data_IF_868902926797
#
_entry.id   IF_868902926797
#
_cell.length_a   1.000
_cell.length_b   1.000
_cell.length_c   1.000
_cell.angle_alpha   90.00
_cell.angle_beta   90.00
_cell.angle_gamma   90.00
#
_symmetry.space_group_name_H-M   'P 1'
#
loop_
_entity.id
_entity.type
_entity.pdbx_description
1 polymer ?
#
# COMPACT_ATOMS: atom_id res chain seq x y z
N UNK A 1 6.45 -26.35 -11.51
CA UNK A 1 6.48 -25.26 -12.12
C UNK A 1 4.95 -23.98 -12.05
N UNK A 2 4.05 -24.84 -12.22
CA UNK A 2 2.83 -24.12 -13.25
C UNK A 2 2.03 -23.54 -11.52
N UNK A 3 2.35 -24.06 -10.38
CA UNK A 3 1.95 -23.78 -9.14
C UNK A 3 2.59 -22.37 -8.92
N UNK A 4 3.82 -22.70 -8.41
CA UNK A 4 5.19 -21.69 -8.00
C UNK A 4 4.67 -20.03 -9.09
N UNK A 5 4.34 -20.59 -10.51
CA UNK A 5 3.81 -19.35 -11.24
C UNK A 5 1.98 -18.99 -10.69
N UNK A 6 1.02 -19.47 -10.32
CA UNK A 6 0.31 -18.82 -9.79
C UNK A 6 0.45 -18.37 -8.25
N UNK A 7 1.06 -19.21 -7.78
CA UNK A 7 1.82 -18.39 -6.60
C UNK A 7 2.42 -16.64 -6.73
N UNK A 8 3.10 -16.52 -7.59
CA UNK A 8 3.65 -15.17 -7.71
C UNK A 8 2.81 -14.48 -8.76
N UNK A 9 1.81 -15.02 -9.34
CA UNK A 9 0.93 -13.99 -9.96
C UNK A 9 -0.04 -13.43 -9.35
N UNK A 10 -0.69 -14.51 -8.00
CA UNK A 10 -1.73 -14.05 -7.36
C UNK A 10 -1.13 -12.98 -6.19
N UNK A 11 0.50 -12.92 -6.07
CA UNK A 11 1.15 -12.25 -4.76
C UNK A 11 1.12 -10.95 -5.58
N UNK A 12 1.52 -10.67 -6.99
CA UNK A 12 1.79 -9.70 -8.03
C UNK A 12 0.38 -8.30 -7.70
N UNK A 13 -0.95 -9.24 -8.09
CA UNK A 13 -2.17 -8.97 -8.01
C UNK A 13 -2.55 -8.38 -7.08
N UNK A 14 -2.15 -9.27 -6.01
CA UNK A 14 -2.33 -8.67 -4.25
C UNK A 14 -1.88 -7.28 -3.92
N UNK A 15 -0.18 -7.31 -4.16
CA UNK A 15 0.67 -6.25 -4.00
C UNK A 15 0.16 -5.37 -5.13
N UNK A 16 -0.65 -5.12 -6.08
CA UNK A 16 -0.77 -3.93 -7.21
C UNK A 16 -2.32 -3.73 -6.21
N UNK A 17 -3.18 -4.28 -5.79
CA UNK A 17 -4.21 -3.89 -5.50
C UNK A 17 -4.08 -3.13 -4.14
N UNK A 18 -3.02 -3.24 -3.05
CA UNK A 18 -2.71 -2.44 -1.78
C UNK A 18 -2.13 -1.53 -2.80
N UNK A 19 -1.58 -1.61 -3.52
CA UNK A 19 -0.69 0.16 -3.57
C UNK A 19 -2.08 0.77 -3.84
N UNK A 20 -2.91 0.38 -5.17
CA UNK A 20 -4.30 0.88 -5.09
C UNK A 20 -4.97 1.57 -4.22
N UNK A 21 -5.50 0.71 -3.29
CA UNK A 21 -6.26 1.11 -2.23
C UNK A 21 -5.69 2.02 -1.12
N UNK A 22 -4.46 1.43 -1.42
CA UNK A 22 -3.80 2.52 0.27
C UNK A 22 -3.48 4.08 -0.28
N UNK A 23 -2.84 4.00 -1.90
CA UNK A 23 -2.79 5.62 -2.43
C UNK A 23 -4.27 6.11 -2.37
N UNK A 24 -5.49 5.41 -3.04
CA UNK A 24 -6.15 6.05 -3.06
C UNK A 24 -6.78 6.43 -1.82
N UNK A 25 -7.01 5.69 -0.86
CA UNK A 25 -7.55 6.05 0.59
C UNK A 25 -6.97 7.54 1.25
N UNK A 26 -5.51 7.18 1.00
CA UNK A 26 -4.70 8.48 1.29
C UNK A 26 -5.19 9.84 0.59
N UNK A 27 -5.01 9.63 -1.07
CA UNK A 27 -5.50 10.57 -1.46
C UNK A 27 -7.14 11.41 -1.20
N UNK A 28 -8.16 10.27 -1.16
CA UNK A 28 -9.10 11.05 -0.68
C UNK A 28 -9.27 11.45 0.61
N UNK A 29 -8.63 10.74 1.59
CA UNK A 29 -8.60 11.17 2.97
C UNK A 29 -7.06 11.42 3.39
N UNK A 30 -6.60 12.71 3.52
CA UNK A 30 -5.44 13.25 3.38
C UNK A 30 -4.96 13.35 5.08
N UNK A 31 -6.16 13.82 6.31
CA UNK A 31 -5.83 13.58 7.35
C UNK A 31 -6.24 12.29 7.96
N UNK A 32 -6.32 11.18 7.30
CA UNK A 32 -6.31 10.00 7.68
C UNK A 32 -5.36 9.24 8.17
N UNK A 33 -5.05 8.94 9.63
CA UNK A 33 -4.05 8.39 10.15
C UNK A 33 -2.88 7.48 9.69
N UNK A 34 -2.39 7.52 8.71
CA UNK A 34 -1.63 6.61 7.97
C UNK A 34 -0.98 5.01 8.57
N UNK A 35 -1.15 5.37 9.75
CA UNK A 35 -1.10 3.95 10.93
C UNK A 35 -2.01 3.05 10.33
N UNK A 36 -3.00 3.39 10.27
CA UNK A 36 -4.65 2.60 9.89
C UNK A 36 -4.62 2.46 8.97
N UNK A 37 -4.07 2.42 7.85
CA UNK A 37 -4.07 2.21 6.28
C UNK A 37 -2.90 1.29 6.71
N UNK A 38 -1.61 1.48 7.36
CA UNK A 38 -1.06 0.09 7.55
C UNK A 38 -1.34 -0.88 8.09
N UNK A 39 -1.55 -0.44 9.19
CA UNK A 39 -2.46 -1.75 10.21
C UNK A 39 -3.14 -3.01 9.06
N UNK A 40 -4.06 -2.45 8.29
CA UNK A 40 -4.85 -2.33 7.63
C UNK A 40 -5.00 -3.74 6.36
N UNK A 41 -3.61 -3.25 6.06
CA UNK A 41 -2.18 -3.78 5.13
C UNK A 41 -1.78 -4.69 5.06
N UNK A 42 -1.16 -4.82 6.42
CA UNK A 42 -0.95 -5.69 7.42
C UNK A 42 -1.23 -6.90 7.65
N UNK A 43 -2.84 -7.02 8.00
CA UNK A 43 -3.99 -7.89 8.88
C UNK A 43 -4.83 -8.35 7.42
N UNK A 44 -4.26 -7.33 6.12
CA UNK A 44 -4.68 -8.60 4.53
C UNK A 44 -3.34 -9.36 4.36
N UNK A 45 -2.58 -8.65 4.35
CA UNK A 45 -1.41 -9.89 4.11
C UNK A 45 -1.04 -11.30 5.16
N UNK A 46 -1.87 -11.03 6.78
CA UNK A 46 -1.83 -11.56 7.29
C UNK A 46 -2.89 -12.81 7.48
N UNK A 47 -4.25 -12.44 6.39
CA UNK A 47 -5.13 -13.21 6.40
C UNK A 47 -5.07 -13.80 4.55
N UNK A 48 -3.94 -12.98 4.27
CA UNK A 48 -3.77 -13.84 2.93
C UNK A 48 -2.91 -14.97 2.85
N UNK A 49 -1.47 -15.03 3.67
CA UNK A 49 -0.99 -16.03 4.30
C UNK A 49 -2.10 -17.31 5.00
N UNK A 50 -2.40 -17.62 5.53
CA UNK A 50 -3.79 -18.54 6.09
C UNK A 50 -4.74 -18.72 4.70
N UNK A 51 -5.08 -17.90 4.01
CA UNK A 51 -5.57 -18.79 2.45
C UNK A 51 -5.07 -19.51 1.51
N UNK A 52 -3.59 -19.07 1.44
CA UNK A 52 -2.39 -19.64 0.92
C UNK A 52 -1.90 -20.71 1.59
N UNK A 53 -2.70 -21.27 2.81
CA UNK A 53 -1.42 -22.08 3.60
C UNK A 53 0.10 -22.23 4.14
N UNK A 54 0.76 -20.54 3.53
CA UNK A 54 2.18 -20.52 3.13
C UNK A 54 2.04 -19.68 4.87
N UNK A 55 1.97 -20.29 5.94
CA UNK A 55 2.16 -19.79 7.10
C UNK A 55 3.49 -19.45 7.71
N UNK A 56 4.09 -19.82 6.99
CA UNK A 56 6.13 -19.83 7.52
C UNK A 56 6.64 -18.46 6.67
N UNK A 57 5.94 -17.93 5.67
CA UNK A 57 5.64 -16.76 4.56
C UNK A 57 4.63 -15.42 5.62
N UNK A 58 4.24 -15.73 6.65
CA UNK A 58 3.36 -14.96 7.06
C UNK A 58 3.72 -13.58 7.76
N UNK A 59 5.23 -13.15 7.96
CA UNK A 59 5.62 -12.42 8.41
C UNK A 59 6.35 -11.54 7.29
N UNK A 60 6.78 -12.56 6.17
CA UNK A 60 7.28 -11.69 5.39
C UNK A 60 6.77 -10.95 4.36
N UNK A 61 4.89 -11.44 4.09
CA UNK A 61 4.31 -11.16 3.34
C UNK A 61 3.28 -9.80 4.07
N UNK A 62 3.09 -9.67 5.76
CA UNK A 62 2.75 -8.54 6.37
C UNK A 62 3.78 -7.48 6.03
N UNK A 63 5.29 -8.22 6.36
CA UNK A 63 6.25 -6.96 6.09
C UNK A 63 6.49 -6.87 4.44
N UNK A 64 6.06 -7.11 3.45
CA UNK A 64 6.08 -6.52 2.32
C UNK A 64 4.72 -5.28 2.23
N UNK A 65 3.66 -6.21 2.65
CA UNK A 65 2.44 -5.35 2.45
C UNK A 65 2.23 -3.86 3.35
N UNK A 66 2.82 -3.99 4.59
CA UNK A 66 3.40 -2.51 5.25
C UNK A 66 4.27 -1.90 4.41
N UNK A 67 5.23 -2.19 3.87
CA UNK A 67 6.24 -1.35 3.30
C UNK A 67 5.47 -0.82 2.34
N UNK A 68 5.21 -1.55 1.18
CA UNK A 68 4.87 -1.31 -0.09
C UNK A 68 3.45 -0.03 0.22
N UNK A 69 2.80 -0.45 1.17
CA UNK A 69 1.76 0.86 1.50
C UNK A 69 2.43 1.74 1.80
N UNK A 70 3.40 1.76 2.79
CA UNK A 70 4.01 2.94 3.02
C UNK A 70 4.52 3.90 2.35
N UNK A 71 5.23 3.32 1.32
CA UNK A 71 5.92 3.99 0.13
C UNK A 71 4.65 4.31 -0.45
N UNK A 72 3.31 4.10 -0.88
CA UNK A 72 2.23 4.50 -1.77
C UNK A 72 1.50 5.62 -0.61
N UNK A 73 1.32 5.72 0.50
CA UNK A 73 1.41 6.59 1.31
C UNK A 73 1.85 7.72 1.19
N UNK A 74 3.34 7.56 1.11
CA UNK A 74 4.50 8.51 1.22
C UNK A 74 4.23 9.22 -0.16
N UNK A 75 4.50 8.57 -1.47
CA UNK A 75 3.85 9.24 -2.52
C UNK A 75 2.98 10.24 -2.79
N UNK A 76 1.92 9.57 -2.39
CA UNK A 76 0.61 10.74 -2.42
C UNK A 76 0.86 11.80 -1.57
N UNK A 77 1.41 11.93 -0.10
CA UNK A 77 1.63 12.73 0.36
C UNK A 77 2.65 13.97 0.35
N UNK A 78 3.27 13.19 -0.56
CA UNK A 78 4.59 14.01 -1.68
C UNK A 78 3.77 14.95 -2.78
N UNK A 79 3.32 14.17 -3.16
CA UNK A 79 2.22 14.72 -4.48
C UNK A 79 1.28 15.93 -4.08
N UNK A 80 0.62 15.66 -2.59
CA UNK A 80 -0.59 16.80 -2.17
C UNK A 80 0.59 18.00 -1.84
N UNK A 81 1.65 17.29 -1.27
CA UNK A 81 2.62 18.48 -0.96
C UNK A 81 3.03 19.80 -2.10
N UNK A 82 3.40 19.07 -3.25
CA UNK A 82 4.04 19.70 -4.46
C UNK A 82 3.03 20.61 -4.81
N UNK A 83 1.70 19.56 -5.14
CA UNK A 83 0.54 20.34 -5.12
C UNK A 83 -0.08 21.94 -4.57
N UNK A 84 0.18 21.92 -3.05
CA UNK A 84 0.20 22.96 -2.58
C UNK A 84 1.21 24.39 -2.51
N UNK A 85 2.67 23.76 -2.58
CA UNK A 85 3.74 24.61 -3.23
C UNK A 85 3.32 24.93 -4.17
N UNK A 86 3.11 24.67 -5.50
CA UNK A 86 2.61 25.30 -6.64
C UNK A 86 1.30 26.55 -6.65
N UNK A 87 0.50 25.92 -5.88
CA UNK A 87 -0.56 26.75 -5.77
C UNK A 87 -0.37 28.09 -4.96
N UNK A 88 0.55 28.11 -3.76
CA UNK A 88 1.44 28.62 -3.18
C UNK A 88 2.51 29.81 -3.92
N UNK A 89 3.03 29.17 -4.93
CA UNK A 89 3.64 29.53 -6.02
C UNK A 89 3.21 30.61 -6.87
N UNK A 90 1.98 30.23 -7.12
CA UNK A 90 1.38 30.63 -8.48
C UNK A 90 -0.03 31.95 -7.79
N UNK A 91 0.19 31.86 -6.63
CA UNK A 91 -0.57 32.86 -5.57
C UNK A 91 0.46 34.28 -5.32
N UNK A 92 1.72 34.10 -5.41
CA UNK A 92 3.08 35.29 -5.05
C UNK A 92 3.30 35.84 -6.18
N UNK A 93 2.88 35.27 -7.51
CA UNK A 93 3.32 35.94 -8.85
C UNK A 93 2.09 37.35 -9.37
#
# INVERSE_FOLDING_TARGET
>A
MVFYFFLYWHFLVMVMLIIIFAGIITFLFPKFPSIVVLVFSGLIGFVYSICIDFKDACIFLIGINCVVSFISILLIRYLQFLQRKAEELEKEL
#
